data_IF_251851006259
#
_entry.id   IF_251851006259
#
_cell.length_a   1.000
_cell.length_b   1.000
_cell.length_c   1.000
_cell.angle_alpha   90.00
_cell.angle_beta   90.00
_cell.angle_gamma   90.00
#
_symmetry.space_group_name_H-M   'P 1'
#
loop_
_entity.id
_entity.type
_entity.pdbx_description
1 polymer ?
#
# COMPACT_ATOMS: atom_id res chain seq x y z
N UNK A 1 -4.76 -18.55 -1.15
CA UNK A 1 -4.77 -16.88 -1.46
C UNK A 1 -3.65 -16.33 -0.82
N UNK A 2 -2.92 -15.72 -2.10
CA UNK A 2 -2.05 -14.98 -2.67
C UNK A 2 -1.53 -13.23 -1.83
N UNK A 3 -0.81 -13.04 -0.94
CA UNK A 3 -1.02 -12.25 0.30
C UNK A 3 0.45 -11.40 0.01
N UNK A 4 0.11 -10.07 -0.64
CA UNK A 4 1.23 -9.55 -0.79
C UNK A 4 1.38 -8.00 -0.54
N UNK A 5 2.78 -7.83 0.19
CA UNK A 5 2.88 -6.16 0.76
C UNK A 5 3.81 -5.42 -0.03
N UNK A 6 3.46 -4.30 0.17
CA UNK A 6 4.26 -3.10 -0.78
C UNK A 6 5.18 -2.32 0.10
N UNK A 7 6.11 -2.43 0.50
CA UNK A 7 7.01 -2.04 1.55
C UNK A 7 7.72 -0.30 1.07
N UNK A 8 7.94 0.92 1.30
CA UNK A 8 8.57 2.04 1.27
C UNK A 8 8.90 2.87 2.19
N UNK A 9 9.79 3.78 2.09
CA UNK A 9 9.95 4.46 3.35
C UNK A 9 8.97 5.00 4.11
N UNK A 10 8.22 5.87 3.43
CA UNK A 10 7.00 6.44 4.02
C UNK A 10 5.36 6.14 4.71
N UNK A 11 5.26 5.33 3.22
CA UNK A 11 4.22 4.77 3.28
C UNK A 11 2.90 5.63 2.69
N UNK A 12 3.48 6.62 1.96
CA UNK A 12 2.74 7.56 1.78
C UNK A 12 2.36 7.91 0.23
N UNK A 13 3.31 7.27 -0.92
CA UNK A 13 3.36 7.96 -2.20
C UNK A 13 3.75 6.42 -2.80
N UNK A 14 4.89 5.94 -2.93
CA UNK A 14 5.52 4.86 -3.38
C UNK A 14 4.40 3.01 -3.40
N UNK A 15 4.46 3.08 -2.01
CA UNK A 15 3.82 1.58 -1.57
C UNK A 15 2.65 1.72 -1.82
N UNK A 16 1.44 2.93 -1.47
CA UNK A 16 0.31 2.88 -1.87
C UNK A 16 -0.20 2.77 -2.96
N UNK A 17 0.48 3.81 -3.99
CA UNK A 17 0.41 3.96 -5.33
C UNK A 17 0.66 2.20 -5.84
N UNK A 18 1.82 1.45 -5.44
CA UNK A 18 1.80 0.15 -5.96
C UNK A 18 0.44 -0.65 -5.82
N UNK A 19 -0.18 -1.15 -4.27
CA UNK A 19 -0.73 -1.27 -3.27
C UNK A 19 -2.32 -1.29 -4.19
N UNK A 20 -2.59 0.08 -4.47
CA UNK A 20 -3.98 0.77 -5.05
C UNK A 20 -3.67 -0.31 -6.61
N UNK A 21 -2.75 0.31 -7.30
CA UNK A 21 -2.55 -0.13 -8.97
C UNK A 21 -2.75 -1.74 -8.88
N UNK A 22 -2.30 -2.55 -8.24
CA UNK A 22 -2.36 -3.89 -7.97
C UNK A 22 -3.54 -4.11 -7.78
N UNK A 23 -4.34 -3.98 -6.87
CA UNK A 23 -5.99 -4.00 -6.56
C UNK A 23 -6.83 -3.81 -7.34
N UNK A 24 -6.63 -3.02 -8.41
CA UNK A 24 -7.63 -2.57 -9.78
C UNK A 24 -6.93 -3.45 -10.56
N UNK A 25 -6.11 -3.87 -11.11
CA UNK A 25 -5.41 -4.77 -12.00
C UNK A 25 -6.14 -5.95 -11.57
N UNK A 26 -5.99 -6.70 -9.80
CA UNK A 26 -6.66 -8.14 -9.59
C UNK A 26 -8.25 -7.82 -9.70
N UNK A 27 -8.67 -6.65 -9.84
CA UNK A 27 -10.34 -6.59 -9.72
C UNK A 27 -10.71 -6.74 -11.28
N UNK A 28 -9.91 -6.02 -12.00
CA UNK A 28 -10.08 -6.14 -13.54
C UNK A 28 -10.10 -7.22 -14.54
N UNK A 29 -9.13 -8.39 -13.87
CA UNK A 29 -8.95 -9.57 -14.11
C UNK A 29 -9.92 -10.40 -13.45
N UNK A 30 -10.93 -10.25 -12.34
CA UNK A 30 -11.67 -10.99 -12.15
C UNK A 30 -11.05 -12.07 -10.56
N UNK A 31 -9.97 -11.39 -9.80
CA UNK A 31 -9.41 -12.35 -9.30
C UNK A 31 -8.82 -11.69 -7.09
N UNK A 32 -9.92 -11.14 -7.20
CA UNK A 32 -10.10 -10.13 -6.12
C UNK A 32 -9.60 -11.29 -4.66
N UNK A 33 -10.61 -12.52 -5.00
CA UNK A 33 -10.87 -13.06 -3.62
C UNK A 33 -9.41 -13.87 -4.07
N UNK A 34 -8.46 -13.90 -4.11
CA UNK A 34 -7.21 -14.57 -4.66
C UNK A 34 -5.90 -13.78 -4.03
N UNK A 35 -6.32 -12.67 -3.78
CA UNK A 35 -5.24 -11.39 -3.35
C UNK A 35 -5.43 -10.98 -2.16
N UNK A 36 -4.76 -11.07 -1.53
CA UNK A 36 -4.95 -9.76 -0.51
C UNK A 36 -3.72 -8.83 -0.38
N UNK A 37 -3.82 -7.55 -0.47
CA UNK A 37 -2.52 -6.84 -0.55
C UNK A 37 -2.84 -5.23 -0.22
N UNK A 38 -1.88 -5.34 0.17
CA UNK A 38 -1.39 -4.35 1.53
C UNK A 38 -0.20 -3.39 1.45
N UNK A 39 -0.34 -2.54 2.00
CA UNK A 39 1.63 -1.54 2.06
C UNK A 39 2.03 -1.57 3.17
N UNK A 40 3.10 -1.01 3.61
CA UNK A 40 4.12 -0.48 4.65
C UNK A 40 4.69 0.04 4.81
N UNK A 41 5.22 1.12 5.92
CA UNK A 41 6.37 1.82 6.19
C UNK A 41 7.77 1.45 7.01
N UNK A 42 8.78 1.33 6.18
CA UNK A 42 10.13 0.87 6.94
C UNK A 42 10.05 1.99 8.31
N UNK A 43 9.77 3.69 8.05
CA UNK A 43 10.11 4.75 9.08
C UNK A 43 8.49 4.94 9.83
N UNK A 44 8.73 5.39 10.51
CA UNK A 44 7.72 6.22 10.84
C UNK A 44 7.33 7.64 11.28
N UNK A 45 8.03 7.90 9.95
CA UNK A 45 8.46 10.07 9.88
C UNK A 45 6.90 10.27 9.29
N UNK A 46 5.88 9.56 8.83
CA UNK A 46 4.49 9.51 8.60
C UNK A 46 3.35 9.73 9.13
N UNK A 47 4.01 9.01 10.58
CA UNK A 47 3.44 8.54 11.71
C UNK A 47 2.87 9.26 12.84
N UNK A 48 2.49 9.76 13.38
CA UNK A 48 1.87 10.65 14.73
C UNK A 48 1.24 10.15 15.66
N UNK A 49 1.45 10.33 16.50
CA UNK A 49 0.39 9.54 17.83
C UNK A 49 -0.24 8.52 17.49
N UNK A 50 0.56 7.27 16.56
CA UNK A 50 -0.04 6.08 16.31
C UNK A 50 -0.65 6.24 15.24
N UNK A 51 -1.38 7.60 14.86
CA UNK A 51 -2.18 7.57 13.31
C UNK A 51 -1.33 8.20 12.31
N UNK A 52 -1.42 7.35 11.11
CA UNK A 52 -0.71 7.71 10.02
C UNK A 52 -0.77 8.64 9.09
N UNK A 53 -0.22 9.22 8.55
CA UNK A 53 -0.79 10.64 7.36
C UNK A 53 -1.51 9.16 6.10
N UNK A 54 -2.58 10.80 5.08
CA UNK A 54 -3.31 10.17 4.15
C UNK A 54 -2.08 9.98 3.01
N UNK A 55 -2.46 9.12 2.22
CA UNK A 55 -1.59 9.30 1.26
C UNK A 55 -1.43 10.63 0.03
N UNK A 56 -0.26 10.86 -0.07
CA UNK A 56 0.83 12.18 -0.62
C UNK A 56 -0.63 12.60 -1.84
N UNK A 57 -0.41 13.91 -1.61
CA UNK A 57 -1.70 14.54 -2.34
C UNK A 57 -1.56 14.39 -4.19
N UNK A 58 -0.39 14.41 -4.41
CA UNK A 58 -0.57 14.57 -6.18
C UNK A 58 -0.14 13.00 -6.19
N UNK A 59 0.62 11.68 -5.51
CA UNK A 59 -0.18 10.77 -5.31
C UNK A 59 -1.63 10.30 -5.76
N UNK A 60 -2.62 10.68 -4.63
CA UNK A 60 -3.97 10.69 -4.89
C UNK A 60 -4.49 11.39 -6.09
N UNK A 61 -3.97 12.10 -6.83
CA UNK A 61 -4.79 13.06 -7.89
C UNK A 61 -4.11 11.81 -8.76
N UNK A 62 -3.15 11.05 -9.07
CA UNK A 62 -2.33 10.47 -10.25
C UNK A 62 -3.50 9.29 -10.33
N UNK A 63 -3.88 8.70 -8.98
CA UNK A 63 -4.43 7.45 -9.13
C UNK A 63 -5.67 7.90 -9.10
N UNK A 64 -6.53 8.87 -9.22
CA UNK A 64 -7.80 9.41 -9.53
C UNK A 64 -8.12 9.45 -10.77
N UNK A 65 -6.58 10.48 -11.28
CA UNK A 65 -6.70 10.10 -13.09
C UNK A 65 -7.11 8.94 -13.69
N UNK A 66 -6.74 7.63 -13.08
CA UNK A 66 -6.88 6.48 -13.16
C UNK A 66 -7.79 5.97 -13.17
N UNK A 67 -9.37 6.77 -12.26
CA UNK A 67 -10.59 6.03 -11.65
C UNK A 67 -9.91 4.92 -10.71
N UNK A 68 -9.17 5.30 -9.48
CA UNK A 68 -8.46 4.38 -8.62
C UNK A 68 -8.57 5.24 -7.49
N UNK A 69 -9.66 4.84 -6.05
CA UNK A 69 -9.74 5.51 -5.37
C UNK A 69 -8.88 5.09 -4.16
N UNK A 70 -7.94 5.53 -3.33
CA UNK A 70 -7.35 5.07 -2.02
C UNK A 70 -7.85 6.07 -0.83
N UNK A 71 -9.18 6.50 -0.77
CA UNK A 71 -9.72 6.72 0.34
C UNK A 71 -9.58 5.41 1.38
N UNK A 72 -9.42 6.25 2.95
CA UNK A 72 -9.28 5.71 3.75
C UNK A 72 -7.45 4.96 4.02
N UNK A 73 -6.90 4.96 3.32
CA UNK A 73 -5.47 4.48 3.14
C UNK A 73 -4.50 5.47 4.05
N UNK A 74 -3.82 5.06 5.19
CA UNK A 74 -3.09 5.89 5.90
C UNK A 74 -1.22 4.87 6.02
N UNK A 75 -0.52 5.73 6.59
CA UNK A 75 0.51 5.50 6.75
C UNK A 75 0.49 4.16 7.85
N UNK A 76 1.25 3.03 7.93
CA UNK A 76 1.48 2.13 8.87
C UNK A 76 2.97 1.61 9.09
N UNK A 77 3.54 1.08 9.63
CA UNK A 77 4.99 0.43 9.93
C UNK A 77 4.82 -0.88 9.78
N UNK A 78 5.43 -1.34 8.92
CA UNK A 78 6.29 -2.88 8.73
C UNK A 78 6.10 -3.29 10.08
N UNK A 79 5.96 -4.63 10.49
CA UNK A 79 6.07 -5.21 11.65
C UNK A 79 6.71 -6.85 11.24
N UNK A 80 7.25 -7.53 12.48
CA UNK A 80 7.49 -8.69 12.18
C UNK A 80 6.34 -9.31 11.73
N UNK A 81 5.60 -9.58 12.06
CA UNK A 81 4.16 -9.89 12.26
C UNK A 81 3.52 -10.33 10.61
N UNK A 82 3.76 -8.79 9.49
CA UNK A 82 3.77 -8.82 8.09
C UNK A 82 4.85 -9.67 7.63
N UNK A 83 5.87 -10.07 8.01
CA UNK A 83 7.11 -10.63 7.43
C UNK A 83 6.60 -12.39 7.30
N UNK A 84 5.75 -12.68 8.61
CA UNK A 84 5.14 -14.14 8.80
C UNK A 84 4.09 -14.13 8.04
N UNK A 85 2.98 -13.12 7.93
CA UNK A 85 2.18 -13.35 7.41
C UNK A 85 1.70 -13.55 5.41
N UNK A 86 2.43 -12.34 5.27
CA UNK A 86 2.67 -12.18 3.77
C UNK A 86 3.37 -13.52 2.71
N UNK A 87 2.72 -13.53 1.55
CA UNK A 87 3.93 -14.14 0.92
C UNK A 87 5.00 -13.65 0.16
N UNK A 88 4.69 -12.56 -0.19
CA UNK A 88 5.70 -11.78 -1.05
C UNK A 88 5.87 -10.40 -0.16
N UNK A 89 7.12 -9.50 0.14
CA UNK A 89 7.03 -8.43 0.95
C UNK A 89 8.15 -7.59 -0.46
N UNK A 90 7.62 -7.08 -1.14
CA UNK A 90 7.92 -5.90 -2.25
C UNK A 90 8.41 -4.40 -1.45
N UNK A 91 9.77 -4.14 -1.18
CA UNK A 91 10.60 -3.01 -0.70
C UNK A 91 10.22 -2.60 -2.43
N UNK A 92 10.17 -1.50 -2.41
CA UNK A 92 10.38 0.09 -3.45
C UNK A 92 11.13 1.35 -3.07
N UNK A 93 12.05 1.16 -3.93
CA UNK A 93 12.63 1.79 -3.66
C UNK A 93 13.47 2.70 -4.65
N UNK A 94 13.70 4.46 -4.68
CA UNK A 94 14.42 4.55 -5.70
C UNK A 94 15.86 4.66 -6.14
#
# INVERSE_FOLDING_TARGET
MIKVLFICHGNICRSPMAEFVMKKLVSDAGLTARFQIASAATSTEEIWNGIGNPVYPPAKAELARHGISCEGKRARQVTRADYAEYDYCLLIHI
#
